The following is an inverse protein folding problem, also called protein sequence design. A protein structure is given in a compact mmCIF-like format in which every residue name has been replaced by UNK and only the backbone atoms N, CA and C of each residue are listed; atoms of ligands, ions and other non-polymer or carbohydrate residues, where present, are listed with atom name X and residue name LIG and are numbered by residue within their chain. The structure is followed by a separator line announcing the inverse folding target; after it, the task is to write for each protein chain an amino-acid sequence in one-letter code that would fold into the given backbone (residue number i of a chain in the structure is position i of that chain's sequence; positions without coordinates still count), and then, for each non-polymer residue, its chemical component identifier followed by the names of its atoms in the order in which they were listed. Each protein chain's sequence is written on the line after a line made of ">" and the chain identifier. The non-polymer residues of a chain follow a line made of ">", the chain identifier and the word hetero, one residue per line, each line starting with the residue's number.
data_IF_614658707461
#
_entry.id   IF_614658707461
#
_cell.length_a   1.000
_cell.length_b   1.000
_cell.length_c   1.000
_cell.angle_alpha   90.00
_cell.angle_beta   90.00
_cell.angle_gamma   90.00
#
_symmetry.space_group_name_H-M   'P 1'
#
loop_
_entity.id
_entity.type
_entity.pdbx_description
1 polymer ?
#
# COMPACT_ATOMS: atom_id res chain seq x y z
N UNK A 1 -65.03 -21.61 8.56
CA UNK A 1 -64.42 -21.55 9.85
C UNK A 1 -63.56 -20.52 10.87
N UNK A 2 -64.33 -19.99 11.31
CA UNK A 2 -63.52 -19.06 12.47
C UNK A 2 -62.89 -19.78 13.76
N UNK A 3 -61.85 -18.91 13.45
CA UNK A 3 -61.73 -18.74 15.49
C UNK A 3 -60.29 -18.20 15.32
N UNK A 4 -60.43 -16.70 15.68
CA UNK A 4 -59.88 -15.61 16.99
C UNK A 4 -58.98 -15.95 18.09
N UNK A 5 -58.27 -15.04 18.01
CA UNK A 5 -57.74 -13.97 19.50
C UNK A 5 -56.59 -14.73 20.10
N UNK A 6 -55.68 -14.23 20.41
CA UNK A 6 -55.49 -13.15 21.50
C UNK A 6 -54.29 -12.42 21.16
N UNK A 7 -54.62 -11.23 21.79
CA UNK A 7 -53.28 -9.82 21.84
C UNK A 7 -53.00 -10.34 23.69
N UNK A 8 -51.53 -10.08 23.30
CA UNK A 8 -51.10 -9.36 24.97
C UNK A 8 -49.87 -8.63 24.66
N UNK A 9 -50.71 -7.53 25.39
CA UNK A 9 -49.99 -6.49 25.53
C UNK A 9 -49.37 -6.31 27.05
N UNK A 10 -48.38 -6.35 27.15
CA UNK A 10 -47.52 -6.01 28.37
C UNK A 10 -46.43 -4.50 28.75
N UNK A 11 -47.29 -3.79 28.96
CA UNK A 11 -46.14 -2.13 29.31
C UNK A 11 -45.81 -2.16 30.59
N UNK A 12 -44.95 -1.61 30.66
CA UNK A 12 -44.27 -1.03 32.32
C UNK A 12 -43.11 -0.44 32.17
N UNK A 13 -42.85 0.65 31.76
CA UNK A 13 -42.97 1.84 32.93
C UNK A 13 -41.05 1.86 33.20
N UNK A 14 -41.12 3.08 33.02
CA UNK A 14 -40.27 4.03 33.08
C UNK A 14 -39.62 3.93 35.00
N UNK A 15 -38.10 4.28 34.66
CA UNK A 15 -37.68 4.79 35.88
C UNK A 15 -36.64 5.63 35.70
N UNK A 16 -37.12 7.24 35.93
CA UNK A 16 -36.01 8.16 35.40
C UNK A 16 -35.47 8.29 37.25
N UNK A 17 -34.18 8.29 36.98
CA UNK A 17 -32.76 8.80 38.42
C UNK A 17 -32.14 9.86 37.85
N UNK A 18 -32.61 10.99 38.23
CA UNK A 18 -31.27 12.33 38.63
C UNK A 18 -30.84 12.29 39.97
N UNK A 19 -29.66 12.30 39.54
CA UNK A 19 -29.50 12.87 41.08
C UNK A 19 -28.37 14.05 40.04
N UNK A 20 -28.79 15.14 40.73
CA UNK A 20 -27.88 16.41 40.76
C UNK A 20 -27.04 16.99 41.62
N UNK A 21 -26.07 17.78 41.69
CA UNK A 21 -25.08 18.99 42.21
C UNK A 21 -24.03 18.15 43.19
N UNK A 22 -22.77 18.50 42.67
CA UNK A 22 -22.44 20.17 43.63
C UNK A 22 -21.36 20.61 42.84
N UNK A 23 -21.48 21.76 42.86
CA UNK A 23 -20.09 23.11 42.61
C UNK A 23 -19.20 22.61 43.69
N UNK A 24 -17.73 23.24 43.14
CA UNK A 24 -17.34 23.81 44.26
C UNK A 24 -15.91 24.48 43.20
N UNK A 25 -15.88 26.16 43.29
CA UNK A 25 -14.83 26.83 43.34
C UNK A 25 -13.63 26.41 44.14
N UNK A 26 -12.85 26.85 43.86
CA UNK A 26 -11.45 27.38 44.40
C UNK A 26 -10.39 27.44 43.12
N UNK A 27 -10.21 28.57 43.25
CA UNK A 27 -8.99 29.10 42.31
C UNK A 27 -7.51 29.32 43.18
N UNK A 28 -6.19 29.15 42.28
CA UNK A 28 -5.08 30.19 42.27
C UNK A 28 -3.97 29.22 42.87
N UNK A 29 -2.90 29.89 41.88
CA UNK A 29 -1.45 29.96 41.44
C UNK A 29 -0.26 29.19 42.70
N UNK A 30 0.41 29.06 41.49
CA UNK A 30 1.83 29.21 42.28
C UNK A 30 2.58 28.48 41.55
N UNK A 31 3.16 28.93 40.08
CA UNK A 31 4.85 28.23 40.03
C UNK A 31 5.70 29.16 41.37
N UNK A 32 6.59 28.38 41.51
CA UNK A 32 8.36 28.64 41.37
C UNK A 32 8.85 27.81 40.90
N UNK A 33 10.27 28.70 40.21
CA UNK A 33 11.16 28.44 40.27
C UNK A 33 12.71 27.10 40.05
N UNK A 34 12.80 26.94 39.39
CA UNK A 34 14.62 26.83 39.00
C UNK A 34 15.68 27.03 40.20
N UNK A 35 15.61 25.46 40.32
CA UNK A 35 16.79 25.01 40.80
C UNK A 35 18.31 24.50 40.33
N UNK A 36 19.67 25.89 39.64
CA UNK A 36 20.46 25.13 39.13
C UNK A 36 21.70 24.50 40.14
N UNK A 37 22.58 23.66 40.06
CA UNK A 37 23.15 22.88 40.27
C UNK A 37 24.63 23.50 40.24
N UNK A 38 25.27 23.57 41.30
CA UNK A 38 26.98 24.39 41.26
C UNK A 38 27.77 23.10 40.60
N UNK A 39 29.05 24.28 40.65
CA UNK A 39 29.97 23.12 39.59
C UNK A 39 30.93 22.79 40.68
N UNK A 40 31.92 21.38 40.69
CA UNK A 40 32.36 21.01 41.56
C UNK A 40 33.90 20.82 40.64
N UNK A 41 34.98 21.27 41.57
CA UNK A 41 36.46 21.70 41.18
C UNK A 41 37.21 20.21 40.47
N UNK A 42 38.30 20.33 39.72
CA UNK A 42 39.24 19.44 39.74
C UNK A 42 40.40 19.67 40.82
N UNK A 43 40.87 18.21 41.56
CA UNK A 43 42.28 18.84 41.81
C UNK A 43 43.30 17.91 41.25
N UNK A 44 44.42 19.06 40.88
CA UNK A 44 45.73 18.85 40.48
C UNK A 44 46.71 18.15 41.77
N UNK A 45 47.32 16.85 41.16
CA UNK A 45 48.67 16.78 41.98
C UNK A 45 49.49 15.91 41.23
N UNK A 46 50.79 16.47 40.79
CA UNK A 46 51.94 16.27 41.05
C UNK A 46 52.42 14.65 40.67
N UNK A 47 52.98 15.08 39.80
CA UNK A 47 54.64 13.83 39.04
C UNK A 47 55.42 13.66 40.33
N UNK A 48 56.37 12.48 40.69
CA UNK A 48 57.58 13.10 40.38
C UNK A 48 57.94 11.74 39.38
N UNK A 49 59.56 12.19 38.61
CA UNK A 49 60.33 11.21 38.35
C UNK A 49 60.66 10.07 38.20
N UNK A 50 60.92 8.85 37.77
CA UNK A 50 62.36 8.21 37.55
C UNK A 50 62.34 7.66 36.32
N UNK A 51 63.49 7.82 35.51
CA UNK A 51 64.07 6.64 34.59
C UNK A 51 65.35 5.83 35.17
N UNK A 52 65.61 4.86 35.22
CA UNK A 52 66.11 4.55 33.81
C UNK A 52 66.21 2.72 33.45
N UNK A 53 65.59 2.00 32.34
CA UNK A 53 66.57 0.95 31.47
C UNK A 53 66.10 0.68 30.28
N UNK A 54 67.21 1.07 29.78
CA UNK A 54 67.20 0.88 27.73
C UNK A 54 66.70 -0.78 27.93
N UNK A 55 65.81 -1.42 27.11
CA UNK A 55 65.71 -2.93 26.89
C UNK A 55 65.56 -2.78 25.37
N UNK A 56 66.30 -3.62 24.43
CA UNK A 56 65.87 -3.45 22.89
C UNK A 56 64.74 -4.11 22.40
N UNK A 57 64.35 -3.34 21.75
CA UNK A 57 62.71 -3.42 20.90
C UNK A 57 62.74 -4.69 19.94
N UNK A 58 61.56 -5.72 19.76
CA UNK A 58 61.91 -6.35 19.39
C UNK A 58 61.43 -5.86 17.65
N UNK A 59 61.84 -5.67 16.41
CA UNK A 59 61.12 -5.49 15.48
C UNK A 59 60.07 -6.29 15.04
N UNK A 60 59.01 -5.31 15.63
CA UNK A 60 57.98 -5.74 14.71
C UNK A 60 57.46 -5.57 12.99
N UNK A 61 57.41 -6.97 12.71
CA UNK A 61 57.38 -6.39 11.15
C UNK A 61 56.11 -5.30 10.78
N UNK A 62 55.97 -4.19 9.96
CA UNK A 62 55.04 -3.21 9.65
C UNK A 62 53.61 -4.36 9.25
N UNK A 63 52.67 -3.83 9.57
CA UNK A 63 51.57 -4.33 9.23
C UNK A 63 51.55 -4.61 7.90
N UNK A 64 51.27 -5.25 7.03
CA UNK A 64 51.10 -4.54 5.32
C UNK A 64 49.62 -4.40 5.63
N UNK A 65 49.77 -2.86 5.31
CA UNK A 65 48.14 -2.17 4.93
C UNK A 65 48.00 -2.99 3.84
N UNK A 66 46.80 -3.84 3.84
CA UNK A 66 46.50 -4.41 2.40
C UNK A 66 46.04 -2.81 1.93
N UNK A 67 46.36 -3.02 0.44
CA UNK A 67 45.08 -1.98 -0.67
C UNK A 67 44.10 -1.68 0.17
N UNK A 68 43.49 -0.74 0.07
CA UNK A 68 42.20 -0.39 0.25
C UNK A 68 41.59 -1.58 -0.69
N UNK A 69 40.56 -2.43 -1.04
CA UNK A 69 39.65 -2.88 -1.36
C UNK A 69 39.38 -1.81 -2.34
N UNK A 70 39.35 -1.67 -3.46
CA UNK A 70 38.68 -0.47 -4.81
C UNK A 70 37.34 -1.33 -5.00
N UNK A 71 36.33 -1.25 -3.84
CA UNK A 71 35.31 -1.86 -4.12
C UNK A 71 34.62 -0.72 -5.01
N UNK A 72 33.62 -1.91 -5.70
CA UNK A 72 32.87 -1.67 -7.17
C UNK A 72 32.43 -0.29 -7.14
N UNK A 73 32.44 0.22 -5.86
CA UNK A 73 31.86 2.32 -5.98
C UNK A 73 30.66 2.25 -5.71
N UNK A 74 30.08 1.29 -4.78
CA UNK A 74 28.73 0.98 -4.55
C UNK A 74 28.49 1.43 -3.27
N UNK A 75 27.27 1.87 -3.01
CA UNK A 75 27.11 1.96 -1.46
C UNK A 75 27.80 1.07 -0.47
N UNK A 76 27.68 1.38 0.76
CA UNK A 76 27.90 0.20 1.90
C UNK A 76 26.30 -0.22 2.08
N UNK A 77 25.12 0.46 2.23
CA UNK A 77 24.14 0.23 2.37
C UNK A 77 22.94 1.40 1.34
N UNK A 78 22.13 0.73 1.28
CA UNK A 78 20.81 1.11 0.36
C UNK A 78 19.23 1.26 1.53
N UNK A 79 18.23 2.13 1.11
CA UNK A 79 17.48 2.16 1.69
C UNK A 79 15.85 1.85 0.85
N UNK A 80 15.52 0.74 0.77
CA UNK A 80 14.10 0.36 0.08
C UNK A 80 12.79 0.57 0.84
N UNK A 81 11.90 1.64 0.08
CA UNK A 81 11.00 2.40 0.89
C UNK A 81 9.73 1.82 0.16
N UNK A 82 8.69 1.29 0.69
CA UNK A 82 7.45 0.82 0.42
C UNK A 82 6.47 1.72 0.68
N UNK A 83 5.47 1.78 0.02
CA UNK A 83 3.94 2.64 0.30
C UNK A 83 2.83 1.75 0.56
N UNK A 84 2.26 2.00 2.02
CA UNK A 84 1.57 1.58 3.02
C UNK A 84 0.04 0.84 1.69
N UNK A 85 0.03 0.28 1.66
CA UNK A 85 -0.67 -0.41 0.45
C UNK A 85 -1.62 -1.16 1.28
N UNK A 86 -1.35 -1.89 2.67
CA UNK A 86 -2.63 -2.49 3.33
C UNK A 86 -1.87 -2.11 4.20
N UNK A 87 -1.98 -3.24 5.50
CA UNK A 87 -1.78 -2.90 7.27
C UNK A 87 -0.17 -3.05 7.34
N UNK A 88 0.13 -1.62 7.78
CA UNK A 88 1.48 -1.11 7.76
C UNK A 88 2.07 -2.54 8.43
N UNK A 89 2.55 -2.85 9.54
CA UNK A 89 2.71 -3.63 10.53
C UNK A 89 3.18 -4.79 9.88
N UNK A 90 1.48 -5.21 9.31
CA UNK A 90 1.96 -7.06 8.32
C UNK A 90 3.04 -6.52 6.66
N UNK A 91 2.60 -5.70 6.37
CA UNK A 91 3.23 -5.24 4.73
C UNK A 91 5.04 -5.29 5.52
N UNK A 92 5.34 -4.66 6.80
CA UNK A 92 6.36 -4.78 7.11
C UNK A 92 7.40 -6.12 7.08
N UNK A 93 6.51 -6.80 7.94
CA UNK A 93 7.04 -8.06 8.25
C UNK A 93 6.77 -8.55 7.48
N UNK A 94 6.34 -8.59 6.53
CA UNK A 94 5.94 -9.67 4.58
C UNK A 94 7.03 -9.53 3.96
N UNK A 95 7.55 -7.85 4.03
CA UNK A 95 8.74 -7.71 2.92
C UNK A 95 9.95 -8.03 3.46
N UNK A 96 10.35 -8.56 4.75
CA UNK A 96 11.37 -8.85 4.95
C UNK A 96 12.51 -9.91 4.66
N UNK A 97 11.79 -11.18 4.34
CA UNK A 97 12.17 -11.86 3.88
C UNK A 97 12.68 -11.74 2.17
N UNK A 98 12.24 -10.74 1.41
CA UNK A 98 12.83 -10.44 0.17
C UNK A 98 14.00 -9.42 0.21
N UNK A 99 13.46 -8.88 1.69
CA UNK A 99 14.88 -7.35 1.88
C UNK A 99 16.03 -8.22 1.79
N UNK A 100 16.33 -9.50 2.93
CA UNK A 100 16.90 -10.19 3.52
C UNK A 100 17.95 -10.94 1.98
N UNK A 101 16.71 -11.65 1.00
CA UNK A 101 17.44 -11.97 0.04
C UNK A 101 17.90 -11.42 -0.99
N UNK A 102 17.32 -10.00 -1.30
CA UNK A 102 17.74 -8.84 -2.05
C UNK A 102 19.08 -8.52 -1.28
N UNK A 103 19.52 -8.58 -0.29
CA UNK A 103 20.97 -8.24 0.37
C UNK A 103 21.95 -9.04 0.08
N UNK A 104 21.49 -10.55 0.63
CA UNK A 104 22.28 -11.06 -0.15
C UNK A 104 22.91 -11.76 -1.13
N UNK A 105 21.85 -10.72 -2.19
CA UNK A 105 22.36 -11.23 -3.36
C UNK A 105 23.13 -9.98 -4.01
N UNK A 106 22.93 -8.98 -3.84
CA UNK A 106 23.49 -7.65 -4.22
C UNK A 106 24.79 -7.24 -2.88
N UNK A 107 25.02 -7.96 -1.96
CA UNK A 107 25.89 -8.34 -1.00
C UNK A 107 26.38 -6.74 -0.03
N UNK A 108 25.11 -6.18 -0.34
CA UNK A 108 25.16 -4.42 0.40
C UNK A 108 24.01 -4.43 1.33
N UNK A 109 24.61 -3.94 2.57
CA UNK A 109 23.48 -3.95 3.42
C UNK A 109 21.66 -2.86 2.94
N UNK A 110 20.89 -3.85 2.81
CA UNK A 110 19.58 -2.89 2.67
C UNK A 110 18.55 -2.97 3.64
N UNK A 111 18.07 -2.04 3.85
CA UNK A 111 17.05 -1.11 4.78
C UNK A 111 15.50 -1.08 4.40
N UNK A 112 14.89 -2.41 4.68
CA UNK A 112 13.61 -2.36 4.01
C UNK A 112 12.60 -1.26 4.99
N UNK A 113 11.70 -0.33 4.41
CA UNK A 113 11.01 0.45 5.69
C UNK A 113 9.62 0.45 4.43
N UNK A 114 8.22 0.31 5.07
CA UNK A 114 6.91 0.85 4.65
C UNK A 114 6.69 2.29 5.54
N UNK A 115 6.56 3.63 4.46
CA UNK A 115 6.34 4.57 4.90
C UNK A 115 4.68 4.71 5.89
N UNK A 116 4.77 6.20 6.39
CA UNK A 116 3.60 5.88 7.08
C UNK A 116 2.50 6.19 5.92
N UNK A 117 2.84 7.15 4.88
CA UNK A 117 1.69 7.52 4.24
C UNK A 117 2.04 7.30 2.75
N UNK A 118 1.24 7.18 1.43
CA UNK A 118 1.47 7.11 -0.27
C UNK A 118 2.58 8.65 -0.36
N UNK A 119 2.24 9.44 0.44
CA UNK A 119 3.44 11.19 0.10
C UNK A 119 4.64 10.95 1.37
N UNK A 120 5.03 10.21 2.09
CA UNK A 120 6.10 10.05 2.55
C UNK A 120 7.07 9.57 1.59
N UNK A 121 6.66 8.06 0.73
CA UNK A 121 7.75 7.54 0.23
C UNK A 121 8.03 8.59 -1.19
N UNK A 122 7.30 9.11 -1.92
CA UNK A 122 7.34 9.95 -2.70
C UNK A 122 8.74 11.03 -2.31
N UNK A 123 8.47 11.61 -1.09
CA UNK A 123 8.99 12.70 -0.36
C UNK A 123 10.81 12.09 -0.23
N UNK A 124 10.50 10.83 0.99
CA UNK A 124 12.00 10.03 1.10
C UNK A 124 12.75 9.47 -0.34
N UNK A 125 12.16 9.37 -1.41
CA UNK A 125 12.96 9.29 -2.62
C UNK A 125 13.04 10.86 -3.23
N UNK A 126 12.44 11.59 -3.10
CA UNK A 126 12.86 12.93 -3.55
C UNK A 126 13.74 13.42 -2.59
N UNK A 127 14.25 13.13 -1.41
CA UNK A 127 15.18 13.92 -0.81
C UNK A 127 16.27 12.88 -0.57
N UNK A 128 16.04 12.08 -1.18
CA UNK A 128 17.32 10.97 -0.77
C UNK A 128 17.50 10.32 0.52
N UNK A 129 16.60 9.88 0.85
CA UNK A 129 16.46 9.27 2.43
C UNK A 129 16.13 7.60 1.92
N UNK A 130 15.60 7.20 0.83
CA UNK A 130 15.10 6.16 0.11
C UNK A 130 16.02 6.19 -0.93
N UNK A 131 16.89 4.89 -1.31
CA UNK A 131 17.62 5.06 -2.72
C UNK A 131 16.57 4.29 -3.71
N UNK A 132 15.90 3.22 -3.01
CA UNK A 132 14.40 2.02 -3.84
C UNK A 132 13.06 2.82 -3.53
N UNK A 133 12.12 2.94 -4.76
CA UNK A 133 10.82 2.74 -4.31
C UNK A 133 10.19 1.72 -4.73
N UNK A 134 8.95 1.17 -4.50
CA UNK A 134 7.72 0.46 -4.55
C UNK A 134 6.68 1.17 -4.92
N UNK A 135 6.50 2.08 -6.19
CA UNK A 135 5.18 2.70 -6.15
C UNK A 135 4.21 2.46 -6.68
N UNK A 136 2.86 2.73 -6.46
CA UNK A 136 1.83 3.18 -7.33
C UNK A 136 2.26 3.99 -8.13
N UNK A 137 1.91 3.95 -10.00
CA UNK A 137 2.61 4.89 -10.91
C UNK A 137 2.40 6.21 -10.62
N UNK A 138 1.22 6.24 -10.22
CA UNK A 138 0.84 7.99 -9.86
C UNK A 138 1.83 8.96 -8.55
N UNK A 139 2.01 7.56 -7.69
CA UNK A 139 3.36 8.24 -6.96
C UNK A 139 4.36 8.50 -7.45
N UNK A 140 4.94 7.16 -7.80
CA UNK A 140 6.28 7.43 -8.83
C UNK A 140 6.27 9.09 -9.69
N UNK A 141 5.31 9.23 -10.46
CA UNK A 141 5.01 10.09 -11.27
C UNK A 141 5.29 11.62 -10.35
N UNK A 142 4.76 11.64 -9.62
CA UNK A 142 4.58 12.94 -8.70
C UNK A 142 6.15 12.76 -8.05
N UNK A 143 6.71 11.70 -7.51
CA UNK A 143 8.24 11.86 -7.27
C UNK A 143 9.15 12.39 -8.35
N UNK A 144 8.85 11.51 -9.33
CA UNK A 144 9.92 12.05 -10.41
C UNK A 144 9.89 13.48 -10.84
N UNK A 145 8.42 14.13 -11.17
CA UNK A 145 7.97 15.51 -12.00
C UNK A 145 8.62 16.23 -10.88
N UNK A 146 8.45 16.15 -9.17
CA UNK A 146 9.08 17.29 -8.50
C UNK A 146 10.26 17.30 -8.17
N UNK A 147 10.70 16.15 -7.85
CA UNK A 147 12.40 16.31 -7.72
C UNK A 147 13.24 15.37 -9.17
N UNK A 148 13.30 15.04 -10.13
CA UNK A 148 13.60 14.89 -11.01
C UNK A 148 14.94 13.92 -10.94
N UNK A 149 15.04 12.94 -9.83
CA UNK A 149 16.11 12.50 -9.56
C UNK A 149 15.81 10.81 -9.39
N UNK A 150 14.67 10.20 -9.92
CA UNK A 150 14.48 9.13 -9.91
C UNK A 150 14.45 8.20 -11.62
N UNK A 151 14.68 7.34 -11.80
CA UNK A 151 14.29 6.27 -12.72
C UNK A 151 13.65 5.10 -12.22
N UNK A 152 12.86 4.84 -13.76
CA UNK A 152 11.67 3.61 -13.77
C UNK A 152 12.95 2.34 -14.22
N UNK A 153 12.70 1.50 -12.66
CA UNK A 153 13.67 0.80 -13.08
C UNK A 153 12.95 -0.80 -13.80
N UNK A 154 11.85 -1.26 -12.67
CA UNK A 154 11.06 -2.57 -13.05
C UNK A 154 9.86 -2.30 -12.71
N UNK A 155 8.94 -1.95 -14.39
CA UNK A 155 7.37 -2.60 -13.56
C UNK A 155 6.91 -3.93 -13.38
N UNK A 156 6.11 -4.00 -12.77
CA UNK A 156 5.52 -5.63 -11.89
C UNK A 156 4.55 -6.06 -13.78
N UNK A 157 4.58 -7.22 -13.43
CA UNK A 157 3.56 -8.27 -14.58
C UNK A 157 2.44 -8.76 -14.01
N UNK A 158 0.97 -8.62 -13.87
CA UNK A 158 0.04 -9.16 -12.91
C UNK A 158 -0.95 -10.11 -13.53
N UNK A 159 -0.46 -11.17 -13.76
CA UNK A 159 -1.52 -11.99 -14.02
C UNK A 159 -1.06 -12.03 -16.40
N UNK A 160 0.30 -11.49 -16.09
CA UNK A 160 0.10 -12.01 -17.56
C UNK A 160 -0.16 -10.41 -18.46
N UNK A 161 -0.33 -9.13 -17.59
CA UNK A 161 -0.73 -8.14 -18.05
C UNK A 161 0.39 -6.65 -17.27
N UNK A 162 0.82 -6.02 -18.38
CA UNK A 162 1.56 -4.95 -17.70
C UNK A 162 0.74 -3.75 -17.27
N UNK A 163 -0.36 -3.69 -17.03
CA UNK A 163 -1.55 -3.05 -16.69
C UNK A 163 -2.81 -3.66 -15.85
N UNK A 164 -3.61 -2.89 -15.18
CA UNK A 164 -4.36 -3.31 -14.24
C UNK A 164 -5.52 -2.28 -14.42
N UNK A 165 -6.78 -2.58 -13.32
CA UNK A 165 -7.54 -1.49 -13.59
C UNK A 165 -8.07 -0.98 -11.79
N UNK A 166 -8.66 0.06 -11.93
CA UNK A 166 -9.30 0.10 -10.34
C UNK A 166 -10.99 -0.04 -10.02
N UNK A 167 -11.03 -0.80 -8.85
CA UNK A 167 -12.83 -1.11 -9.07
C UNK A 167 -13.26 -0.58 -8.52
N UNK A 168 -14.75 -0.05 -8.61
CA UNK A 168 -15.73 0.31 -7.47
C UNK A 168 -16.48 -0.68 -6.91
N UNK A 169 -16.53 -0.50 -5.82
CA UNK A 169 -17.70 -0.85 -4.87
C UNK A 169 -18.70 -1.11 -3.74
N UNK A 170 -19.35 -1.34 -3.88
CA UNK A 170 -20.83 -0.70 -2.79
C UNK A 170 -21.14 -2.02 -1.92
N UNK A 171 -21.56 -2.25 -0.98
CA UNK A 171 -22.78 -3.23 -0.05
C UNK A 171 -24.06 -2.84 -0.65
N UNK A 172 -24.58 -1.75 -1.35
CA UNK A 172 -26.08 -1.72 -1.05
C UNK A 172 -26.59 -2.30 -2.60
N UNK A 173 -26.93 -3.09 -2.74
CA UNK A 173 -27.35 -3.68 -4.44
C UNK A 173 -28.12 -2.65 -4.99
N UNK A 174 -29.20 -1.81 -4.09
CA UNK A 174 -29.97 -0.84 -4.43
C UNK A 174 -29.07 0.17 -5.48
N UNK A 175 -28.00 0.47 -5.92
CA UNK A 175 -27.64 1.26 -6.51
C UNK A 175 -27.37 0.46 -8.08
N UNK A 176 -27.24 -1.00 -8.49
CA UNK A 176 -27.20 -1.23 -9.50
C UNK A 176 -28.68 -1.66 -10.48
N UNK A 177 -27.90 -1.53 -11.69
CA UNK A 177 -29.09 -1.50 -12.87
C UNK A 177 -29.93 -2.47 -12.72
N UNK A 178 -29.29 -3.49 -12.38
CA UNK A 178 -29.51 -4.97 -12.40
C UNK A 178 -29.28 -5.96 -11.26
N UNK A 179 -30.31 -7.11 -10.50
CA UNK A 179 -29.21 -7.98 -9.67
C UNK A 179 -28.26 -8.17 -9.47
N UNK A 180 -27.21 -8.09 -8.70
CA UNK A 180 -26.26 -8.81 -8.88
C UNK A 180 -26.02 -9.75 -9.12
N UNK A 181 -25.01 -10.29 -9.61
CA UNK A 181 -24.60 -11.89 -10.18
C UNK A 181 -23.53 -12.50 -9.69
N UNK A 182 -23.63 -13.16 -8.65
CA UNK A 182 -22.15 -14.22 -7.91
C UNK A 182 -21.24 -14.57 -9.97
N UNK A 183 -19.94 -14.54 -9.57
CA UNK A 183 -19.08 -15.19 -10.70
C UNK A 183 -18.86 -16.80 -10.35
N UNK A 184 -19.53 -17.58 -10.66
CA UNK A 184 -19.63 -18.37 -10.31
C UNK A 184 -18.74 -19.57 -10.85
N UNK A 185 -18.57 -19.15 -12.16
CA UNK A 185 -17.36 -19.70 -13.44
C UNK A 185 -16.95 -18.69 -14.10
N UNK A 186 -15.58 -19.03 -14.07
CA UNK A 186 -14.39 -17.84 -15.40
C UNK A 186 -14.02 -18.59 -16.19
N UNK A 187 -14.71 -17.94 -17.61
CA UNK A 187 -14.02 -19.19 -18.84
C UNK A 187 -13.04 -18.21 -18.97
N UNK A 188 -11.59 -18.60 -19.74
CA UNK A 188 -10.59 -18.08 -20.06
C UNK A 188 -10.77 -17.43 -21.44
N UNK A 189 -10.84 -16.20 -21.46
CA UNK A 189 -11.04 -15.46 -22.89
C UNK A 189 -9.44 -15.65 -23.61
N UNK A 190 -9.06 -15.78 -24.63
CA UNK A 190 -7.91 -16.25 -25.25
C UNK A 190 -6.92 -14.81 -24.97
N UNK A 191 -7.27 -13.87 -23.99
CA UNK A 191 -6.41 -13.28 -23.83
C UNK A 191 -6.35 -12.63 -22.23
N UNK A 192 -6.53 -13.99 -21.45
CA UNK A 192 -6.90 -13.95 -20.12
C UNK A 192 -7.97 -13.04 -19.51
N UNK A 193 -8.57 -12.23 -20.26
CA UNK A 193 -9.77 -11.45 -19.77
C UNK A 193 -11.00 -12.06 -19.72
N UNK A 194 -11.79 -12.40 -18.32
CA UNK A 194 -13.32 -13.01 -18.58
C UNK A 194 -13.67 -11.95 -18.56
N UNK A 195 -14.99 -11.90 -19.32
CA UNK A 195 -16.34 -11.01 -19.12
C UNK A 195 -17.50 -11.86 -18.60
N UNK A 196 -17.82 -10.94 -17.77
CA UNK A 196 -19.04 -11.72 -17.03
C UNK A 196 -20.25 -9.95 -17.47
N UNK A 197 -20.98 -10.18 -18.31
CA UNK A 197 -21.82 -9.22 -18.87
C UNK A 197 -21.57 -7.97 -19.55
N UNK A 198 -21.38 -6.59 -18.90
CA UNK A 198 -20.67 -5.67 -19.33
C UNK A 198 -19.53 -5.30 -18.89
N UNK A 199 -19.15 -5.62 -17.47
CA UNK A 199 -17.56 -5.43 -16.80
C UNK A 199 -16.81 -7.01 -17.03
N UNK A 200 -15.52 -6.27 -17.87
CA UNK A 200 -14.39 -7.36 -17.71
C UNK A 200 -14.17 -8.26 -16.42
N UNK A 201 -14.30 -9.39 -16.45
CA UNK A 201 -14.26 -10.44 -15.42
C UNK A 201 -13.04 -9.84 -14.30
N UNK A 202 -11.85 -9.07 -14.18
CA UNK A 202 -10.83 -8.69 -13.80
C UNK A 202 -12.33 -8.38 -12.36
N UNK A 203 -12.67 -7.83 -12.28
CA UNK A 203 -13.81 -7.46 -11.09
C UNK A 203 -14.64 -8.37 -10.57
N UNK A 204 -14.27 -9.80 -11.09
CA UNK A 204 -14.96 -10.79 -10.19
C UNK A 204 -14.08 -12.28 -10.04
N UNK A 205 -12.55 -11.77 -9.92
CA UNK A 205 -11.45 -12.58 -9.03
C UNK A 205 -11.39 -13.23 -8.12
N UNK A 206 -12.03 -12.14 -6.82
CA UNK A 206 -12.79 -13.06 -5.86
C UNK A 206 -12.69 -14.45 -5.73
N UNK A 207 -12.31 -15.08 -5.83
CA UNK A 207 -12.51 -16.46 -5.92
C UNK A 207 -12.25 -17.55 -6.68
N UNK A 208 -11.75 -16.92 -7.70
CA UNK A 208 -11.11 -18.02 -9.11
C UNK A 208 -9.70 -17.45 -8.70
N UNK A 209 -8.90 -16.56 -8.05
CA UNK A 209 -7.71 -16.02 -8.54
C UNK A 209 -6.88 -16.68 -7.32
N UNK A 210 -7.57 -16.24 -5.93
CA UNK A 210 -6.72 -16.36 -5.38
C UNK A 210 -6.79 -17.11 -4.07
N UNK A 211 -7.13 -18.65 -4.28
CA UNK A 211 -6.84 -19.29 -3.15
C UNK A 211 -5.32 -19.64 -2.76
N UNK A 212 -5.14 -20.07 -1.57
CA UNK A 212 -4.00 -20.25 -0.84
C UNK A 212 -2.94 -21.09 -1.79
N UNK A 213 -3.56 -21.49 -3.00
CA UNK A 213 -2.51 -22.79 -3.46
C UNK A 213 -2.20 -22.09 -4.82
N UNK A 214 -1.45 -21.18 -4.96
CA UNK A 214 -0.30 -20.51 -6.02
C UNK A 214 -1.78 -20.85 -7.64
N UNK A 215 -2.72 -21.10 -7.57
CA UNK A 215 -3.53 -20.99 -8.72
C UNK A 215 -3.15 -20.14 -10.02
N UNK A 216 -3.27 -20.90 -10.69
CA UNK A 216 -3.09 -20.14 -12.57
C UNK A 216 -4.61 -19.74 -12.79
N UNK A 217 -4.43 -18.25 -13.39
CA UNK A 217 -5.46 -18.00 -14.01
C UNK A 217 -6.91 -18.86 -14.16
N UNK A 218 -8.00 -18.88 -13.62
CA UNK A 218 -8.93 -20.06 -14.06
C UNK A 218 -8.97 -21.55 -13.73
N UNK A 219 -8.02 -21.54 -12.62
CA UNK A 219 -8.40 -22.93 -11.56
C UNK A 219 -9.63 -22.75 -10.53
N UNK A 220 -10.35 -23.58 -10.60
CA UNK A 220 -11.15 -23.80 -9.81
C UNK A 220 -10.91 -24.27 -8.14
N UNK A 221 -10.77 -23.13 -7.35
CA UNK A 221 -10.94 -22.91 -6.09
C UNK A 221 -11.92 -24.25 -5.39
N UNK A 222 -11.31 -25.00 -4.54
CA UNK A 222 -12.40 -25.83 -3.74
C UNK A 222 -13.36 -24.60 -2.90
N UNK A 223 -15.16 -25.30 -3.54
CA UNK A 223 -16.32 -24.27 -3.12
C UNK A 223 -16.38 -24.17 -1.98
N UNK A 224 -15.16 -24.42 -1.19
CA UNK A 224 -15.70 -24.25 0.71
C UNK A 224 -14.61 -22.87 1.06
N UNK A 225 -13.39 -22.53 0.45
CA UNK A 225 -13.01 -21.97 0.60
C UNK A 225 -12.23 -19.97 0.16
N UNK A 226 -13.52 -19.71 -0.38
CA UNK A 226 -13.66 -18.20 -1.24
C UNK A 226 -15.14 -18.05 -1.67
N UNK A 227 -16.00 -16.86 -0.98
CA UNK A 227 -16.96 -16.57 -1.64
C UNK A 227 -16.73 -16.32 -3.06
N UNK A 228 -17.95 -16.36 -4.23
CA UNK A 228 -17.65 -16.06 -5.36
C UNK A 228 -17.88 -14.47 -5.31
N UNK A 229 -17.29 -13.76 -6.14
CA UNK A 229 -17.31 -12.27 -6.15
C UNK A 229 -18.80 -11.58 -7.08
N UNK A 230 -19.20 -11.10 -5.94
CA UNK A 230 -20.89 -10.29 -6.85
C UNK A 230 -20.26 -9.48 -7.85
N UNK A 231 -21.01 -8.99 -8.71
CA UNK A 231 -20.78 -7.69 -9.35
C UNK A 231 -22.22 -7.43 -10.16
N UNK A 232 -22.22 -5.89 -10.15
CA UNK A 232 -23.31 -5.62 -10.66
C UNK A 232 -22.78 -4.54 -12.15
N UNK A 233 -24.09 -3.86 -13.08
CA UNK A 233 -23.50 -2.11 -13.48
C UNK A 233 -24.31 -1.37 -12.77
N UNK A 234 -23.64 -0.15 -13.01
CA UNK A 234 -24.15 1.08 -12.46
C UNK A 234 -23.60 2.48 -12.25
N UNK A 235 -23.99 3.67 -12.88
CA UNK A 235 -23.82 4.63 -13.60
C UNK A 235 -22.90 5.17 -12.24
N UNK A 236 -22.10 6.02 -12.42
CA UNK A 236 -21.55 6.80 -11.70
C UNK A 236 -22.07 8.14 -11.15
N UNK A 237 -22.73 8.39 -11.82
CA UNK A 237 -23.76 10.02 -11.57
C UNK A 237 -24.70 9.33 -10.09
N UNK A 238 -24.47 8.46 -9.93
CA UNK A 238 -25.98 7.70 -9.02
C UNK A 238 -25.45 7.94 -7.46
N UNK A 239 -23.48 7.49 -7.33
CA UNK A 239 -22.98 7.66 -6.32
C UNK A 239 -22.60 9.32 -5.18
N UNK A 240 -23.92 9.85 -6.32
CA UNK A 240 -23.67 11.63 -5.84
C UNK A 240 -24.60 11.71 -4.32
N UNK A 241 -23.55 12.47 -3.64
CA UNK A 241 -23.75 12.41 -2.16
C UNK A 241 -23.84 11.47 -1.23
N UNK A 242 -23.06 10.40 -1.92
CA UNK A 242 -22.80 8.90 -1.14
C UNK A 242 -21.40 9.17 -0.21
N UNK A 243 -21.56 8.57 0.98
CA UNK A 243 -19.57 8.48 1.41
C UNK A 243 -18.51 7.90 0.17
N UNK A 244 -17.53 7.83 -0.04
CA UNK A 244 -16.55 7.40 -1.41
C UNK A 244 -15.48 7.45 0.06
N UNK A 245 -14.99 5.58 0.05
CA UNK A 245 -13.65 5.39 0.72
C UNK A 245 -12.59 5.27 -0.45
N UNK A 246 -11.88 5.96 -0.48
CA UNK A 246 -10.68 6.39 -1.53
C UNK A 246 -9.49 5.87 -0.65
N UNK A 247 -8.28 5.34 -0.98
CA UNK A 247 -7.38 5.00 -0.54
C UNK A 247 -6.38 6.05 0.30
N UNK A 248 -5.90 6.26 -0.37
CA UNK A 248 -4.83 8.09 -0.86
C UNK A 248 -5.39 9.12 -1.79
N UNK A 249 -4.69 9.94 -1.33
CA UNK A 249 -4.50 11.28 -2.75
C UNK A 249 -3.52 11.22 -3.75
N UNK A 250 -2.66 10.17 -3.02
CA UNK A 250 -1.06 9.72 -4.27
C UNK A 250 -1.43 8.24 -4.83
N UNK A 251 -2.19 7.88 -4.46
CA UNK A 251 -2.93 6.31 -5.18
C UNK A 251 -3.50 6.18 -6.37
N UNK A 252 -3.10 5.67 -7.83
CA UNK A 252 -3.42 5.78 -8.15
C UNK A 252 -4.48 4.96 -8.87
N UNK A 253 -4.98 3.52 -8.63
CA UNK A 253 -5.98 2.73 -8.79
C UNK A 253 -7.60 3.17 -7.46
N UNK A 254 -6.80 3.71 -6.48
CA UNK A 254 -7.49 3.77 -5.13
C UNK A 254 -7.79 5.81 -5.10
N UNK A 255 -7.76 6.39 -5.92
CA UNK A 255 -8.07 8.18 -6.17
C UNK A 255 -7.67 8.66 -7.85
N UNK A 256 -6.47 8.76 -8.17
CA UNK A 256 -6.28 9.47 -9.64
C UNK A 256 -7.38 9.08 -10.18
N UNK A 257 -7.12 8.33 -11.00
CA UNK A 257 -8.23 7.19 -12.03
C UNK A 257 -9.79 7.39 -11.59
N UNK A 258 -10.18 7.04 -10.36
CA UNK A 258 -11.50 7.45 -10.06
C UNK A 258 -11.87 8.75 -10.02
N UNK A 259 -11.37 9.78 -9.78
CA UNK A 259 -11.28 11.24 -9.63
C UNK A 259 -11.87 11.71 -11.15
N UNK A 260 -11.13 11.10 -11.94
CA UNK A 260 -10.99 11.73 -13.51
C UNK A 260 -11.85 11.14 -13.84
N UNK A 261 -13.00 9.61 -13.41
CA UNK A 261 -14.08 9.02 -14.06
C UNK A 261 -15.22 9.56 -13.59
N UNK A 262 -15.16 10.10 -12.00
CA UNK A 262 -16.08 10.82 -11.40
C UNK A 262 -16.28 12.38 -12.50
N UNK A 263 -15.23 13.20 -12.31
CA UNK A 263 -15.09 14.22 -12.97
C UNK A 263 -15.96 14.14 -15.09
N UNK A 264 -15.68 13.07 -15.14
CA UNK A 264 -16.15 12.63 -16.52
C UNK A 264 -17.60 12.34 -16.72
N UNK A 265 -18.08 11.50 -15.39
CA UNK A 265 -20.10 11.54 -14.97
C UNK A 265 -20.00 12.59 -14.76
N UNK A 266 -19.27 13.76 -14.87
CA UNK A 266 -20.43 14.85 -13.91
C UNK A 266 -20.37 15.01 -12.35
N UNK A 267 -19.65 13.71 -11.69
CA UNK A 267 -19.44 14.37 -10.36
C UNK A 267 -18.39 14.92 -9.77
N UNK A 268 -18.39 15.93 -9.13
CA UNK A 268 -17.01 16.72 -8.37
C UNK A 268 -16.14 15.51 -7.41
N UNK A 269 -15.48 15.15 -7.08
CA UNK A 269 -14.71 14.36 -6.30
C UNK A 269 -14.53 14.73 -4.72
N UNK A 270 -14.77 16.12 -4.67
CA UNK A 270 -14.47 17.32 -3.93
C UNK A 270 -15.73 17.69 -3.26
N UNK A 271 -16.29 18.08 -4.02
CA UNK A 271 -18.18 18.23 -3.12
C UNK A 271 -19.46 17.43 -3.58
N UNK A 272 -19.79 16.93 -4.64
CA UNK A 272 -20.45 16.12 -5.60
C UNK A 272 -20.68 14.57 -4.50
N UNK A 273 -19.40 14.42 -3.67
CA UNK A 273 -19.71 13.39 -2.78
C UNK A 273 -19.21 13.65 -1.40
N UNK A 274 -18.87 12.43 -0.58
CA UNK A 274 -18.24 12.55 0.85
C UNK A 274 -17.05 11.83 0.91
N UNK A 275 -15.92 12.61 0.55
CA UNK A 275 -14.81 11.55 0.62
C UNK A 275 -14.10 11.50 1.56
N UNK A 276 -13.89 10.29 2.50
CA UNK A 276 -12.79 9.71 2.87
C UNK A 276 -11.35 9.08 2.71
N UNK A 277 -10.45 9.17 3.27
CA UNK A 277 -9.37 8.71 2.74
C UNK A 277 -9.08 7.60 3.90
N UNK A 278 -8.80 6.53 3.54
CA UNK A 278 -8.34 4.85 4.43
C UNK A 278 -7.30 4.83 5.18
N UNK A 279 -6.11 4.90 3.80
CA UNK A 279 -4.84 5.31 4.04
C UNK A 279 -4.42 4.31 3.38
N UNK A 280 -5.02 2.94 3.57
CA UNK A 280 -4.95 1.10 2.66
C UNK A 280 -5.93 0.70 1.90
N UNK A 281 -5.84 -0.36 0.74
CA UNK A 281 -6.81 -0.95 -0.36
C UNK A 281 -7.51 -1.44 0.17
N UNK A 282 -6.74 -2.43 1.53
CA UNK A 282 -7.67 -3.20 2.43
C UNK A 282 -8.44 -2.30 2.95
N UNK A 283 -8.34 -1.03 4.01
CA UNK A 283 -9.22 -0.05 4.76
C UNK A 283 -10.26 0.13 3.63
N UNK A 284 -10.22 0.51 2.41
CA UNK A 284 -11.07 0.67 1.74
C UNK A 284 -12.34 -0.14 1.62
N UNK A 285 -12.08 -1.63 1.47
CA UNK A 285 -12.54 -2.65 1.54
C UNK A 285 -13.56 -2.76 2.87
N UNK A 286 -12.77 -2.77 3.74
CA UNK A 286 -12.97 -2.80 4.98
C UNK A 286 -14.05 -1.70 5.37
N UNK A 287 -14.31 -0.61 5.00
CA UNK A 287 -15.12 0.87 5.14
C UNK A 287 -16.41 0.32 4.42
N UNK A 288 -16.71 -0.39 3.12
CA UNK A 288 -17.77 -0.72 2.54
C UNK A 288 -18.49 -1.91 3.59
N UNK A 289 -17.36 -2.80 3.59
CA UNK A 289 -17.67 -4.24 4.05
C UNK A 289 -18.68 -4.02 5.19
N UNK A 290 -18.24 -3.52 6.13
CA UNK A 290 -18.88 -2.47 7.39
C UNK A 290 -20.10 -1.89 7.57
N UNK A 291 -20.07 -1.29 6.18
CA UNK A 291 -21.05 -0.07 5.90
C UNK A 291 -20.81 1.64 6.76
N UNK A 292 -19.28 1.71 6.82
CA UNK A 292 -18.83 2.92 7.51
C UNK A 292 -18.73 4.04 5.86
N UNK A 293 -18.35 3.29 4.93
CA UNK A 293 -18.77 4.52 3.75
C UNK A 293 -19.91 3.22 2.76
N UNK A 294 -20.54 3.80 1.92
CA UNK A 294 -21.58 3.88 0.96
C UNK A 294 -20.90 3.22 -0.44
N UNK A 295 -19.88 3.46 -0.90
CA UNK A 295 -18.72 2.96 -1.91
C UNK A 295 -17.41 3.39 -1.49
N UNK A 296 -16.98 2.35 -1.99
CA UNK A 296 -14.94 1.86 -2.08
C UNK A 296 -14.55 1.95 -3.22
N UNK A 297 -13.22 2.02 -3.29
CA UNK A 297 -12.47 2.30 -5.01
C UNK A 297 -11.11 1.26 -4.20
N UNK A 298 -11.00 0.36 -5.10
CA UNK A 298 -9.24 -0.15 -4.69
C UNK A 298 -8.91 -0.62 -5.98
N UNK A 299 -7.81 -1.52 -6.31
CA UNK A 299 -7.15 -2.06 -7.37
C UNK A 299 -8.40 -3.06 -7.53
N UNK A 300 -8.11 -3.84 -8.77
CA UNK A 300 -8.65 -5.37 -8.95
C UNK A 300 -7.68 -6.43 -8.77
N UNK A 301 -8.08 -7.54 -7.83
CA UNK A 301 -8.97 -7.48 -7.11
C UNK A 301 -8.99 -7.23 -5.69
N UNK A 302 -8.80 -6.26 -4.83
CA UNK A 302 -8.05 -6.10 -3.67
C UNK A 302 -8.65 -6.91 -2.42
N UNK A 303 -10.13 -7.14 -2.86
CA UNK A 303 -11.34 -7.74 -1.86
C UNK A 303 -10.66 -9.55 -1.51
N UNK A 304 -9.88 -9.88 -2.28
CA UNK A 304 -8.73 -11.30 -2.08
C UNK A 304 -7.90 -10.82 -0.51
N UNK A 305 -7.92 -9.65 -0.12
CA UNK A 305 -6.77 -9.77 0.84
C UNK A 305 -7.52 -9.78 1.89
N UNK A 306 -8.87 -9.80 1.73
CA UNK A 306 -9.53 -9.94 3.27
C UNK A 306 -10.74 -11.29 3.13
N UNK A 307 -10.49 -12.64 2.05
CA UNK A 307 -11.04 -13.29 2.49
C UNK A 307 -10.76 -14.33 3.40
N UNK A 308 -9.33 -14.50 4.01
CA UNK A 308 -9.43 -15.29 4.74
C UNK A 308 -9.87 -15.05 6.08
N UNK A 309 -10.16 -13.69 6.47
CA UNK A 309 -11.28 -13.24 7.80
C UNK A 309 -12.17 -13.20 7.55
N UNK A 310 -12.79 -12.90 6.00
CA UNK A 310 -14.27 -12.64 5.56
C UNK A 310 -14.46 -12.98 4.53
N UNK A 311 -15.09 -14.41 4.67
CA UNK A 311 -15.19 -15.25 3.59
C UNK A 311 -16.34 -14.88 2.78
N UNK A 312 -16.97 -14.22 3.04
CA UNK A 312 -18.02 -13.39 1.83
C UNK A 312 -18.38 -12.06 1.84
N UNK A 313 -16.85 -11.46 1.43
CA UNK A 313 -16.63 -10.18 0.93
C UNK A 313 -16.74 -10.38 -0.48
N UNK A 314 -16.87 -11.44 -1.27
CA UNK A 314 -17.40 -11.31 -2.31
C UNK A 314 -18.50 -10.88 -2.56
N UNK A 315 -19.44 -11.43 -1.54
CA UNK A 315 -21.03 -11.54 -1.76
C UNK A 315 -21.09 -10.27 -1.47
N UNK A 316 -20.74 -9.45 -0.33
CA UNK A 316 -21.16 -8.36 0.19
C UNK A 316 -20.52 -7.25 -0.20
N UNK A 317 -19.50 -7.20 -0.68
CA UNK A 317 -18.45 -6.06 -1.31
C UNK A 317 -18.71 -6.47 -2.81
N UNK A 318 -20.01 -5.75 -3.59
CA UNK A 318 -20.07 -5.82 -4.82
C UNK A 318 -19.74 -4.70 -6.17
N UNK A 319 -19.12 -5.15 -7.00
CA UNK A 319 -18.17 -4.59 -7.90
C UNK A 319 -19.33 -4.09 -8.52
N UNK A 320 -19.35 -3.07 -9.08
CA UNK A 320 -20.18 -2.02 -10.13
C UNK A 320 -19.59 -1.27 -10.98
N UNK A 321 -18.25 -0.72 -11.36
CA UNK A 321 -17.38 -0.30 -12.24
C UNK A 321 -16.38 -0.67 -12.11
N UNK A 322 -15.70 -0.40 -12.99
CA UNK A 322 -14.02 -0.76 -13.40
C UNK A 322 -13.44 1.22 -14.31
N UNK A 323 -11.88 1.53 -13.68
CA UNK A 323 -11.88 2.41 -14.31
C UNK A 323 -10.92 2.07 -15.66
N UNK A 324 -10.23 3.33 -16.31
CA UNK A 324 -9.32 2.56 -17.59
C UNK A 324 -8.40 2.31 -16.79
N UNK A 325 -7.64 1.00 -18.14
CA UNK A 325 -6.28 0.78 -17.45
C UNK A 325 -5.14 1.41 -17.51
N UNK A 326 -4.51 0.90 -16.22
CA UNK A 326 -3.98 1.54 -15.34
C UNK A 326 -2.65 1.02 -15.48
N UNK A 327 -1.11 1.90 -16.06
CA UNK A 327 0.09 0.65 -15.57
C UNK A 327 0.17 0.29 -14.29
N UNK A 328 0.91 -0.99 -14.84
CA UNK A 328 1.21 -1.72 -13.10
C UNK A 328 2.39 -1.06 -12.29
N UNK A 329 2.74 -1.08 -11.00
CA UNK A 329 3.38 -0.31 -9.98
C UNK A 329 4.86 -0.63 -10.78
N UNK A 330 5.29 0.20 -10.05
CA UNK A 330 7.18 -0.10 -10.47
C UNK A 330 7.62 0.63 -9.26
N UNK A 331 9.00 -0.27 -9.16
CA UNK A 331 9.87 -0.32 -8.57
C UNK A 331 11.04 1.12 -9.17
N UNK A 332 11.21 2.09 -9.02
CA UNK A 332 12.13 3.65 -8.72
C UNK A 332 13.42 3.14 -8.29
N UNK A 333 14.20 3.91 -8.71
CA UNK A 333 16.25 3.87 -8.19
C UNK A 333 16.18 5.35 -8.59
N UNK A 334 16.60 5.78 -7.46
CA UNK A 334 17.73 6.96 -7.26
C UNK A 334 18.34 7.01 -8.77
N UNK A 335 18.41 8.09 -9.63
CA UNK A 335 19.91 7.85 -10.45
C UNK A 335 20.65 8.22 -10.52
N UNK A 336 21.25 8.92 -9.18
CA UNK A 336 22.59 9.01 -8.49
C UNK A 336 23.37 7.24 -8.21
N UNK A 337 22.11 6.11 -8.24
CA UNK A 337 23.01 4.76 -7.94
C UNK A 337 23.51 4.20 -9.30
N UNK A 338 25.45 3.71 -9.14
CA UNK A 338 25.69 2.90 -10.08
C UNK A 338 24.81 1.83 -11.04
N UNK A 339 25.28 2.31 -12.62
CA UNK A 339 24.21 1.84 -13.16
C UNK A 339 24.67 0.03 -13.41
N UNK A 340 25.65 -0.45 -12.74
CA UNK A 340 25.88 -1.63 -12.05
C UNK A 340 25.32 -2.62 -11.38
N UNK A 341 25.03 -1.06 -10.08
CA UNK A 341 23.98 -1.57 -8.79
C UNK A 341 22.61 -1.98 -9.36
N UNK A 342 22.34 -1.07 -10.52
CA UNK A 342 21.41 -0.87 -10.46
C UNK A 342 20.75 -2.55 -11.67
N UNK A 343 21.51 -2.44 -12.04
CA UNK A 343 21.45 -3.71 -13.05
C UNK A 343 21.71 -5.18 -12.36
N UNK A 344 21.92 -4.98 -11.04
CA UNK A 344 22.60 -6.22 -10.20
C UNK A 344 20.87 -6.64 -9.11
N UNK A 345 20.24 -5.04 -8.99
CA UNK A 345 19.46 -4.98 -8.10
C UNK A 345 18.25 -5.47 -9.16
N UNK A 346 18.13 -5.67 -10.06
CA UNK A 346 16.90 -5.89 -11.27
C UNK A 346 17.19 -7.41 -11.49
N UNK A 347 18.33 -7.66 -11.52
CA UNK A 347 18.81 -9.60 -11.38
C UNK A 347 17.98 -10.36 -10.24
N UNK A 348 18.66 -9.87 -9.41
CA UNK A 348 18.27 -9.77 -8.27
C UNK A 348 16.84 -10.36 -7.77
N UNK A 349 16.07 -9.47 -8.49
CA UNK A 349 14.54 -9.58 -8.20
C UNK A 349 13.73 -10.30 -8.77
N UNK A 350 14.68 -10.79 -10.29
CA UNK A 350 14.06 -11.60 -11.43
C UNK A 350 14.37 -12.73 -11.18
N UNK A 351 15.58 -13.21 -10.47
CA UNK A 351 15.96 -14.52 -9.83
C UNK A 351 15.29 -15.19 -8.92
N UNK A 352 14.96 -14.24 -8.02
CA UNK A 352 14.45 -14.46 -6.96
C UNK A 352 12.66 -14.52 -7.10
N UNK A 353 12.36 -13.99 -7.74
CA UNK A 353 10.66 -13.98 -8.35
C UNK A 353 10.47 -15.68 -9.33
N UNK A 354 11.53 -16.27 -10.18
CA UNK A 354 11.93 -17.24 -10.53
C UNK A 354 12.08 -18.38 -9.86
N UNK A 355 11.92 -18.27 -8.55
CA UNK A 355 11.73 -19.25 -7.37
C UNK A 355 10.21 -19.42 -7.12
N UNK A 356 9.81 -20.52 -6.78
CA UNK A 356 8.84 -21.37 -5.96
C UNK A 356 8.03 -20.14 -4.78
N UNK A 357 9.32 -19.85 -3.70
CA UNK A 357 9.13 -19.18 -2.94
C UNK A 357 9.43 -17.56 -3.08
N UNK A 358 9.87 -17.46 -3.99
CA UNK A 358 9.76 -15.98 -4.46
C UNK A 358 8.39 -15.55 -5.00
N UNK A 359 7.82 -16.44 -6.40
CA UNK A 359 6.78 -16.61 -6.54
C UNK A 359 5.59 -16.34 -5.97
N UNK A 360 5.93 -17.43 -4.73
CA UNK A 360 4.50 -17.26 -3.56
C UNK A 360 4.88 -15.88 -2.70
N UNK A 361 5.85 -15.82 -2.57
CA UNK A 361 5.71 -14.40 -1.67
C UNK A 361 5.41 -12.82 -2.61
N UNK A 362 5.80 -12.47 -3.34
CA UNK A 362 5.10 -11.56 -4.72
C UNK A 362 3.96 -11.66 -5.11
N UNK A 363 3.14 -13.00 -5.31
CA UNK A 363 1.64 -13.07 -5.02
C UNK A 363 1.26 -12.79 -3.90
N UNK A 364 1.66 -13.04 -3.10
CA UNK A 364 0.58 -12.93 -1.43
C UNK A 364 0.54 -11.53 -1.28
N UNK A 365 1.80 -10.82 -1.33
CA UNK A 365 2.28 -9.38 -1.18
C UNK A 365 1.48 -8.05 -1.96
N UNK A 366 1.29 -8.74 -3.52
CA UNK A 366 1.16 -7.82 -4.76
C UNK A 366 0.46 -8.57 -5.80
N UNK A 367 0.37 -9.36 -5.77
CA UNK A 367 0.10 -10.55 -7.26
C UNK A 367 1.20 -10.13 -8.17
N UNK A 368 2.24 -9.90 -7.99
CA UNK A 368 2.94 -10.16 -8.89
C UNK A 368 3.15 -11.36 -9.64
N UNK A 369 3.46 -11.78 -10.73
CA UNK A 369 3.53 -13.12 -11.89
C UNK A 369 5.23 -12.82 -12.41
N UNK A 370 5.83 -11.95 -12.61
CA UNK A 370 6.34 -11.42 -13.28
C UNK A 370 7.17 -9.92 -13.45
N UNK A 371 8.11 -9.43 -13.92
CA UNK A 371 8.75 -8.34 -14.19
C UNK A 371 9.14 -7.89 -15.19
N UNK A 372 9.23 -6.74 -16.03
CA UNK A 372 9.81 -6.16 -16.75
C UNK A 372 10.50 -5.04 -16.69
N UNK A 373 11.85 -4.66 -17.85
CA UNK A 373 11.72 -3.14 -17.86
C UNK A 373 11.09 -1.98 -18.00
N UNK A 374 11.12 -1.00 -16.67
CA UNK A 374 10.27 -0.12 -17.00
C UNK A 374 10.91 1.28 -17.93
N UNK A 375 10.11 2.25 -18.36
CA UNK A 375 10.68 3.51 -18.78
C UNK A 375 9.66 4.27 -18.60
N UNK A 376 10.16 5.71 -18.84
CA UNK A 376 9.40 6.57 -18.96
C UNK A 376 8.04 6.98 -19.38
N UNK A 377 7.86 6.56 -20.43
CA UNK A 377 6.98 6.15 -21.40
C UNK A 377 5.56 5.68 -20.77
N UNK A 378 6.16 4.46 -20.16
CA UNK A 378 4.84 3.53 -19.16
C UNK A 378 4.24 4.09 -18.62
N UNK A 379 4.52 5.48 -18.27
CA UNK A 379 3.48 6.16 -16.94
C UNK A 379 3.55 7.75 -17.78
N UNK A 380 2.79 7.63 -19.20
CA UNK A 380 2.89 9.30 -19.60
C UNK A 380 0.91 9.00 -19.44
N UNK A 381 0.07 8.19 -19.47
CA UNK A 381 -1.21 8.05 -19.62
C UNK A 381 -1.76 8.93 -17.90
N UNK A 382 -0.32 8.34 -16.82
CA UNK A 382 -0.62 8.67 -15.49
C UNK A 382 -0.58 10.34 -15.52
N UNK A 383 0.53 10.99 -16.13
CA UNK A 383 0.46 12.32 -15.95
C UNK A 383 -0.28 12.55 -16.91
N UNK A 384 -1.04 12.28 -17.89
CA UNK A 384 -2.29 12.87 -18.39
C UNK A 384 -3.47 13.25 -17.49
N UNK A 385 -3.84 11.80 -16.75
CA UNK A 385 -4.66 11.38 -15.75
C UNK A 385 -4.80 12.81 -14.45
N UNK A 386 -3.13 12.87 -14.27
CA UNK A 386 -3.26 13.82 -12.96
C UNK A 386 -3.41 15.28 -13.82
N UNK A 387 -2.81 15.83 -15.02
CA UNK A 387 -3.11 17.00 -15.57
C UNK A 387 -4.24 17.45 -15.84
N UNK A 388 -5.06 16.32 -16.28
CA UNK A 388 -6.57 16.48 -16.43
C UNK A 388 -7.52 16.99 -15.30
N UNK A 389 -7.03 16.55 -14.18
CA UNK A 389 -7.66 16.99 -12.30
C UNK A 389 -6.41 18.56 -11.71
N UNK A 390 -5.53 18.92 -12.81
CA UNK A 390 -4.61 19.74 -12.52
C UNK A 390 -3.93 19.70 -11.07
N UNK A 391 -4.06 18.51 -11.00
CA UNK A 391 -2.86 17.87 -9.60
C UNK A 391 -1.41 17.87 -10.55
N UNK A 392 -0.37 18.66 -10.03
CA UNK A 392 0.71 18.78 -10.32
C UNK A 392 1.84 18.08 -9.08
N UNK A 393 1.44 18.36 -7.80
CA UNK A 393 2.05 18.34 -6.71
C UNK A 393 1.85 17.27 -5.61
N UNK A 394 2.66 16.70 -4.75
CA UNK A 394 1.89 15.73 -3.54
C UNK A 394 1.20 16.78 -2.61
N UNK A 395 0.52 15.71 -2.93
CA UNK A 395 -1.00 16.05 -1.54
C UNK A 395 0.19 16.31 -0.01
N UNK A 396 -0.63 17.83 0.39
CA UNK A 396 0.54 18.04 1.63
C UNK A 396 -0.43 17.55 2.84
#
# INVERSE_FOLDING_TARGET
>A
MLRTRSLWLVATALTLSLVASSCGDDAQDAAPATTAAPPTAAPTTAAPDDAPATTAAPTTAAPTTEAPDEGNGWPDKITFGFVPSQEQDTLQDDIQPFIDVLEAAIGIEVDGIVTTDYTGLVTAMGTGQADLGAFGPFGYTLAQDNFGNLEPLIQSVRFGAATYHGQWFTNDPSICDETPVPATALENSADGIVQVGALDAVALQVGVYFGDSGKALGETVDAGDVSPGSSCTASLESIAGKTVAFTSESSTSGYLFPALQLINAGVDPASGITPIFTGGHDAAIVAVYNGDADIGISYDDARRTMRKENIDVGEKVIVFNITAEIPNDVVAVSADLPADLKEAIYTAIEEYLATDEGEAMFDEIYGWTDIRRATEADFDIVREAAAALGISEPPG
#
